data_IF_498167000859
#
_entry.id   IF_498167000859
#
_cell.length_a   1.000
_cell.length_b   1.000
_cell.length_c   1.000
_cell.angle_alpha   90.00
_cell.angle_beta   90.00
_cell.angle_gamma   90.00
#
_symmetry.space_group_name_H-M   'P 1'
#
loop_
_entity.id
_entity.type
_entity.pdbx_description
1 polymer ?
#
# COMPACT_ATOMS: atom_id res chain seq x y z
N UNK A 1 -52.18 -36.95 6.41
CA UNK A 1 -53.68 -36.86 7.29
C UNK A 1 -54.10 -36.12 5.22
N UNK A 2 -53.84 -35.15 4.92
CA UNK A 2 -54.51 -34.50 3.58
C UNK A 2 -54.52 -35.22 2.43
N UNK A 3 -53.57 -35.81 2.08
CA UNK A 3 -53.97 -36.58 0.80
C UNK A 3 -54.76 -37.72 1.19
N UNK A 4 -54.82 -38.55 2.20
CA UNK A 4 -55.80 -39.75 2.60
C UNK A 4 -57.39 -39.34 2.05
N UNK A 5 -57.29 -38.60 2.74
CA UNK A 5 -58.50 -37.85 2.93
C UNK A 5 -59.25 -36.55 1.73
N UNK A 6 -58.18 -36.94 0.39
CA UNK A 6 -58.48 -36.27 -0.78
C UNK A 6 -58.70 -37.84 -1.92
N UNK A 7 -57.90 -38.95 -1.22
CA UNK A 7 -58.27 -40.39 -1.94
C UNK A 7 -59.33 -40.99 -1.60
N UNK A 8 -60.04 -41.00 -0.24
CA UNK A 8 -61.09 -41.22 0.27
C UNK A 8 -62.23 -40.44 -0.25
N UNK A 9 -62.52 -39.43 -0.82
CA UNK A 9 -63.25 -38.67 -1.32
C UNK A 9 -63.13 -38.86 -2.91
N UNK A 10 -62.24 -38.44 -3.38
CA UNK A 10 -62.12 -38.78 -4.72
C UNK A 10 -62.84 -39.64 -5.31
N UNK A 11 -63.42 -41.18 -4.60
CA UNK A 11 -64.12 -42.19 -4.97
C UNK A 11 -65.63 -41.62 -5.26
N UNK A 12 -66.13 -40.46 -4.26
CA UNK A 12 -67.40 -40.26 -4.18
C UNK A 12 -67.67 -39.05 -5.20
N UNK A 13 -66.61 -38.01 -5.42
CA UNK A 13 -67.07 -36.54 -6.13
C UNK A 13 -66.04 -36.27 -7.25
N UNK A 14 -65.12 -37.30 -7.24
CA UNK A 14 -63.61 -37.39 -8.28
C UNK A 14 -62.85 -36.13 -7.37
N UNK A 15 -61.48 -36.43 -8.29
CA UNK A 15 -60.15 -35.73 -7.69
C UNK A 15 -59.93 -34.36 -7.17
N UNK A 16 -60.63 -33.79 -8.71
CA UNK A 16 -60.69 -32.37 -8.34
C UNK A 16 -61.87 -31.30 -7.18
N UNK A 17 -62.71 -31.82 -6.82
CA UNK A 17 -63.67 -31.71 -5.94
C UNK A 17 -63.39 -31.95 -4.69
N UNK A 18 -62.52 -32.98 -4.32
CA UNK A 18 -62.31 -33.68 -3.49
C UNK A 18 -61.14 -33.06 -2.86
N UNK A 19 -60.14 -32.58 -3.96
CA UNK A 19 -58.79 -31.75 -3.59
C UNK A 19 -59.90 -29.94 -3.21
N UNK A 20 -60.89 -30.11 -3.30
CA UNK A 20 -61.05 -28.73 -3.61
C UNK A 20 -61.84 -28.86 -1.95
N UNK A 21 -62.45 -29.87 -2.08
CA UNK A 21 -63.19 -29.77 -0.34
C UNK A 21 -61.89 -29.66 0.71
N UNK A 22 -61.15 -29.84 0.76
CA UNK A 22 -59.70 -30.49 1.88
C UNK A 22 -58.65 -29.27 1.38
N UNK A 23 -58.98 -28.52 1.16
CA UNK A 23 -57.98 -27.47 0.77
C UNK A 23 -56.70 -27.46 0.02
N UNK A 24 -56.73 -28.77 -1.01
CA UNK A 24 -55.64 -29.08 -1.42
C UNK A 24 -55.41 -29.03 -2.93
N UNK A 25 -53.90 -28.59 -3.56
CA UNK A 25 -53.70 -28.28 -4.61
C UNK A 25 -54.04 -29.86 -5.05
N UNK A 26 -54.87 -29.95 -6.81
CA UNK A 26 -55.15 -30.91 -7.30
C UNK A 26 -53.86 -31.36 -7.98
N UNK A 27 -52.73 -30.12 -8.66
CA UNK A 27 -51.39 -30.06 -8.68
C UNK A 27 -50.62 -31.20 -8.39
N UNK A 28 -50.51 -30.57 -6.83
CA UNK A 28 -50.07 -30.70 -5.90
C UNK A 28 -50.04 -32.92 -5.67
N UNK A 29 -51.17 -33.26 -5.45
CA UNK A 29 -51.85 -33.93 -5.45
C UNK A 29 -51.32 -35.40 -6.64
N UNK A 30 -51.67 -35.10 -7.37
CA UNK A 30 -51.06 -35.36 -8.43
C UNK A 30 -49.60 -35.95 -9.03
N UNK A 31 -48.79 -34.66 -8.34
CA UNK A 31 -47.29 -34.67 -8.41
C UNK A 31 -46.77 -35.91 -7.08
N UNK A 32 -47.49 -36.18 -6.38
CA UNK A 32 -47.15 -37.28 -5.18
C UNK A 32 -47.91 -38.23 -5.42
N UNK A 33 -48.83 -38.79 -6.11
CA UNK A 33 -49.26 -40.04 -6.44
C UNK A 33 -48.95 -40.68 -7.70
N UNK A 34 -47.92 -39.90 -8.40
CA UNK A 34 -47.47 -40.15 -9.81
C UNK A 34 -46.78 -41.31 -9.71
N UNK A 35 -47.69 -42.51 -10.86
CA UNK A 35 -47.15 -43.88 -10.46
C UNK A 35 -45.45 -44.26 -10.98
N UNK A 36 -45.04 -43.44 -12.00
CA UNK A 36 -43.80 -43.60 -12.07
C UNK A 36 -43.24 -42.10 -11.79
N UNK A 37 -41.77 -42.45 -11.37
CA UNK A 37 -41.05 -40.86 -11.00
C UNK A 37 -41.12 -40.07 -12.65
N UNK A 38 -41.11 -38.86 -12.22
CA UNK A 38 -41.06 -37.95 -13.49
C UNK A 38 -39.41 -38.27 -13.91
N UNK A 39 -38.94 -38.06 -15.07
CA UNK A 39 -37.60 -38.05 -15.60
C UNK A 39 -36.82 -36.99 -15.39
N UNK A 40 -35.64 -37.35 -14.34
CA UNK A 40 -34.64 -36.09 -13.96
C UNK A 40 -34.78 -34.91 -14.79
N UNK A 41 -35.00 -34.17 -14.74
CA UNK A 41 -34.62 -32.58 -15.72
C UNK A 41 -33.76 -32.70 -15.65
N UNK A 42 -33.05 -32.20 -17.28
CA UNK A 42 -31.50 -32.41 -17.92
C UNK A 42 -30.87 -31.45 -16.92
N UNK A 43 -29.75 -31.83 -16.70
CA UNK A 43 -29.07 -30.89 -15.71
C UNK A 43 -28.90 -29.31 -16.59
N UNK A 44 -28.95 -28.26 -16.22
CA UNK A 44 -28.96 -27.22 -16.90
C UNK A 44 -27.82 -26.70 -17.46
N UNK A 45 -27.94 -26.64 -18.38
CA UNK A 45 -26.85 -26.20 -19.80
C UNK A 45 -26.21 -24.83 -18.79
N UNK A 46 -24.66 -24.81 -18.50
CA UNK A 46 -24.26 -23.44 -17.91
C UNK A 46 -24.72 -22.65 -18.74
N UNK A 47 -24.74 -21.00 -18.27
CA UNK A 47 -24.82 -20.25 -18.86
C UNK A 47 -24.06 -19.34 -20.29
N UNK A 48 -22.87 -19.63 -20.08
CA UNK A 48 -21.68 -20.35 -20.91
C UNK A 48 -21.86 -20.78 -22.29
N UNK A 49 -22.58 -21.77 -22.37
CA UNK A 49 -22.59 -22.90 -22.90
C UNK A 49 -23.88 -22.79 -23.69
N UNK A 50 -25.19 -22.19 -23.13
CA UNK A 50 -26.34 -21.72 -24.09
C UNK A 50 -25.84 -20.96 -25.62
N UNK A 51 -26.50 -21.57 -26.34
CA UNK A 51 -26.52 -21.11 -27.65
C UNK A 51 -27.08 -19.39 -27.19
N UNK A 52 -26.26 -18.71 -28.22
CA UNK A 52 -26.22 -17.21 -28.00
C UNK A 52 -26.97 -16.79 -29.02
N UNK A 53 -28.12 -16.26 -29.77
CA UNK A 53 -28.82 -16.16 -31.10
C UNK A 53 -28.08 -14.91 -31.50
N UNK A 54 -27.39 -14.40 -30.92
CA UNK A 54 -26.80 -12.79 -31.24
C UNK A 54 -25.22 -12.97 -31.15
N UNK A 55 -24.95 -13.89 -30.96
CA UNK A 55 -23.34 -14.02 -30.97
C UNK A 55 -22.56 -13.90 -32.31
N UNK A 56 -21.64 -13.20 -32.41
CA UNK A 56 -21.12 -13.04 -33.55
C UNK A 56 -20.40 -14.83 -33.45
N UNK A 57 -20.61 -15.29 -35.11
CA UNK A 57 -19.64 -16.42 -35.44
C UNK A 57 -18.18 -16.00 -34.90
N UNK A 58 -17.55 -17.70 -35.19
CA UNK A 58 -15.90 -17.57 -35.13
C UNK A 58 -15.49 -16.46 -36.47
N UNK A 59 -15.74 -16.79 -37.44
CA UNK A 59 -15.47 -16.11 -38.70
C UNK A 59 -15.48 -14.33 -38.45
N UNK A 60 -16.87 -14.03 -37.92
CA UNK A 60 -17.38 -12.90 -37.78
C UNK A 60 -16.09 -12.28 -36.91
N UNK A 61 -15.82 -12.90 -35.46
CA UNK A 61 -14.82 -12.49 -34.44
C UNK A 61 -13.79 -12.43 -35.40
N UNK A 62 -12.86 -12.85 -36.07
CA UNK A 62 -11.65 -12.91 -36.71
C UNK A 62 -11.41 -11.90 -37.82
N UNK A 63 -12.20 -11.49 -38.68
CA UNK A 63 -12.81 -10.50 -39.59
C UNK A 63 -12.37 -8.96 -38.72
N UNK A 64 -12.80 -9.27 -37.38
CA UNK A 64 -12.64 -7.91 -36.54
C UNK A 64 -11.22 -7.84 -36.16
N UNK A 65 -10.58 -9.21 -35.73
CA UNK A 65 -9.45 -9.24 -35.03
C UNK A 65 -8.30 -8.66 -36.21
N UNK A 66 -8.92 -9.46 -37.42
CA UNK A 66 -7.99 -8.87 -38.30
C UNK A 66 -7.96 -7.68 -38.81
N UNK A 67 -9.21 -6.95 -39.16
CA UNK A 67 -9.20 -5.39 -39.42
C UNK A 67 -8.39 -4.55 -38.10
N UNK A 68 -8.12 -5.48 -37.09
CA UNK A 68 -7.60 -4.67 -35.98
C UNK A 68 -6.22 -4.61 -35.95
N UNK A 69 -5.73 -5.75 -36.59
CA UNK A 69 -4.32 -6.01 -36.80
C UNK A 69 -3.60 -5.70 -38.41
N UNK A 70 -4.40 -5.09 -38.82
CA UNK A 70 -3.70 -4.99 -40.08
C UNK A 70 -2.95 -3.68 -40.09
N UNK A 71 -2.21 -3.16 -40.98
CA UNK A 71 -0.80 -2.41 -41.03
C UNK A 71 -2.08 -0.80 -40.94
N UNK A 72 -2.91 -0.59 -41.25
CA UNK A 72 -3.75 0.44 -41.34
C UNK A 72 -4.07 1.13 -39.96
N UNK A 73 -4.54 -0.26 -39.18
CA UNK A 73 -5.29 0.18 -37.92
C UNK A 73 -4.28 -0.11 -36.41
N UNK A 74 -3.21 -0.59 -36.67
CA UNK A 74 -2.40 -1.37 -35.41
C UNK A 74 -2.35 0.05 -34.52
N UNK A 75 -2.19 1.29 -34.87
CA UNK A 75 -1.69 2.11 -34.67
C UNK A 75 -2.67 2.97 -33.69
N UNK A 76 -4.27 2.95 -34.30
CA UNK A 76 -5.49 3.26 -33.83
C UNK A 76 -6.14 2.98 -32.67
N UNK A 77 -6.54 3.15 -31.72
CA UNK A 77 -7.44 2.84 -30.71
C UNK A 77 -8.93 1.98 -31.17
N UNK A 78 -9.29 1.17 -30.71
CA UNK A 78 -10.27 0.29 -31.32
C UNK A 78 -11.44 1.39 -31.48
N UNK A 79 -12.02 2.02 -30.54
CA UNK A 79 -12.63 3.27 -30.85
C UNK A 79 -12.89 3.92 -32.18
N UNK A 80 -11.64 4.30 -32.59
CA UNK A 80 -11.18 5.16 -33.83
C UNK A 80 -11.49 4.08 -34.86
N UNK A 81 -11.09 3.14 -35.03
CA UNK A 81 -11.27 2.13 -35.93
C UNK A 81 -12.70 1.62 -36.12
N UNK A 82 -13.13 1.49 -35.08
CA UNK A 82 -14.39 1.55 -35.50
C UNK A 82 -15.19 2.80 -35.57
N UNK A 83 -14.89 3.81 -35.47
CA UNK A 83 -15.58 5.25 -36.39
C UNK A 83 -15.42 5.06 -37.82
N UNK A 84 -13.88 4.98 -37.91
CA UNK A 84 -13.58 5.02 -39.33
C UNK A 84 -14.03 3.69 -40.10
N UNK A 85 -14.45 3.04 -39.46
CA UNK A 85 -15.18 1.73 -40.72
C UNK A 85 -16.95 2.28 -40.82
N UNK A 86 -17.56 2.66 -39.58
CA UNK A 86 -18.95 3.23 -39.73
C UNK A 86 -18.88 4.30 -40.90
N UNK A 87 -17.54 5.34 -40.86
CA UNK A 87 -17.42 6.50 -42.22
C UNK A 87 -17.33 6.05 -43.52
N UNK A 88 -17.09 5.14 -43.48
CA UNK A 88 -16.85 3.71 -44.91
C UNK A 88 -18.05 2.98 -45.15
N UNK A 89 -19.10 2.80 -44.02
CA UNK A 89 -20.18 2.11 -44.28
C UNK A 89 -19.90 0.74 -44.17
N UNK A 90 -19.15 0.24 -43.03
CA UNK A 90 -18.97 -0.92 -42.47
C UNK A 90 -19.00 -0.97 -41.24
N UNK A 91 -19.91 -1.95 -41.00
CA UNK A 91 -20.56 -2.62 -39.45
C UNK A 91 -19.69 -4.04 -39.26
N UNK A 92 -19.16 -4.10 -38.21
CA UNK A 92 -18.63 -5.25 -37.86
C UNK A 92 -19.15 -5.49 -36.61
N UNK A 93 -19.42 -4.64 -35.64
CA UNK A 93 -20.12 -4.82 -34.28
C UNK A 93 -19.84 -3.84 -33.64
N UNK A 94 -20.55 -3.97 -32.21
CA UNK A 94 -20.27 -3.06 -31.36
C UNK A 94 -18.80 -2.23 -31.13
N UNK A 95 -18.40 -1.20 -30.66
CA UNK A 95 -17.01 -0.88 -29.78
C UNK A 95 -17.11 -1.72 -29.25
N UNK A 96 -18.05 -1.87 -28.25
CA UNK A 96 -17.96 -2.77 -26.89
C UNK A 96 -17.06 -4.49 -27.09
N UNK A 97 -17.58 -4.57 -28.43
CA UNK A 97 -17.34 -5.68 -29.27
C UNK A 97 -15.53 -5.79 -29.26
N UNK A 98 -15.46 -5.07 -29.89
CA UNK A 98 -13.93 -5.02 -30.16
C UNK A 98 -12.76 -5.06 -29.16
N UNK A 99 -13.42 -3.91 -28.27
CA UNK A 99 -12.46 -4.30 -26.94
C UNK A 99 -12.90 -5.24 -26.34
N UNK A 100 -13.56 -6.39 -26.19
CA UNK A 100 -13.91 -7.62 -25.52
C UNK A 100 -13.41 -8.75 -26.48
N UNK A 101 -13.17 -8.81 -27.56
CA UNK A 101 -12.12 -9.55 -28.46
C UNK A 101 -10.90 -9.39 -28.34
N UNK A 102 -9.85 -7.98 -27.98
CA UNK A 102 -9.29 -7.69 -27.74
C UNK A 102 -8.62 -8.45 -26.32
N UNK A 103 -9.60 -7.70 -25.76
CA UNK A 103 -9.65 -9.00 -23.87
C UNK A 103 -9.80 -10.03 -24.00
N UNK A 104 -10.08 -10.84 -24.94
CA UNK A 104 -10.36 -12.17 -24.99
C UNK A 104 -9.03 -12.83 -25.57
N UNK A 105 -8.38 -12.38 -26.73
CA UNK A 105 -6.75 -11.96 -27.30
C UNK A 105 -5.53 -12.02 -26.17
N UNK A 106 -5.87 -11.36 -24.87
CA UNK A 106 -4.84 -10.58 -24.18
C UNK A 106 -4.13 -9.27 -24.85
N UNK A 107 -4.67 -8.93 -25.68
CA UNK A 107 -4.29 -7.34 -26.43
C UNK A 107 -4.86 -6.20 -26.06
N UNK A 108 -5.56 -6.15 -24.86
CA UNK A 108 -6.37 -4.95 -23.86
C UNK A 108 -4.90 -3.71 -23.80
N UNK A 109 -3.61 -4.49 -24.16
CA UNK A 109 -2.85 -3.96 -23.47
C UNK A 109 -2.08 -3.06 -24.37
N UNK A 110 -1.46 -1.98 -24.43
CA UNK A 110 -0.96 -0.62 -25.69
C UNK A 110 -0.52 -1.75 -26.47
N UNK A 111 -0.93 -1.24 -27.59
CA UNK A 111 -0.59 -1.73 -28.70
C UNK A 111 0.46 -1.08 -29.32
N UNK A 112 1.22 -0.10 -29.05
CA UNK A 112 1.80 0.96 -29.65
C UNK A 112 3.36 0.33 -28.77
N UNK A 113 4.06 0.15 -29.22
CA UNK A 113 5.87 0.17 -28.96
C UNK A 113 6.02 0.89 -28.11
N UNK A 114 4.92 1.25 -27.18
CA UNK A 114 5.52 2.43 -25.89
C UNK A 114 6.64 1.72 -24.76
N UNK A 115 7.86 2.48 -24.64
CA UNK A 115 8.76 2.50 -23.55
C UNK A 115 7.78 1.83 -21.90
N UNK A 116 7.52 0.14 -22.04
CA UNK A 116 7.57 0.37 -20.64
C UNK A 116 8.62 0.23 -19.68
N UNK A 117 7.95 1.10 -19.14
CA UNK A 117 8.62 0.87 -17.37
C UNK A 117 9.24 -0.02 -16.81
N UNK A 118 9.80 -0.77 -16.68
CA UNK A 118 10.14 -2.19 -15.88
C UNK A 118 9.43 -1.81 -14.70
N UNK A 119 9.22 -2.94 -13.88
CA UNK A 119 8.41 -3.23 -12.99
C UNK A 119 9.30 -2.43 -11.49
N UNK A 120 8.72 -1.70 -10.61
CA UNK A 120 9.38 -1.16 -9.74
C UNK A 120 9.96 -2.04 -8.65
N UNK A 121 11.59 -2.32 -8.44
CA UNK A 121 11.89 -3.14 -7.55
C UNK A 121 11.07 -2.57 -5.83
N UNK A 122 11.11 -3.49 -5.11
CA UNK A 122 10.81 -2.89 -3.42
C UNK A 122 12.02 -2.25 -3.05
N UNK A 123 12.73 -1.14 -2.68
CA UNK A 123 13.33 -1.08 -1.69
C UNK A 123 13.75 -1.88 -0.52
N UNK A 124 14.96 -1.95 -0.45
CA UNK A 124 15.19 -3.35 0.64
C UNK A 124 16.52 -2.87 0.88
N UNK A 125 16.33 -2.20 2.63
CA UNK A 125 17.78 -1.31 3.25
C UNK A 125 17.70 -1.50 4.68
N UNK A 126 18.74 -2.07 4.70
CA UNK A 126 19.17 -2.57 6.22
C UNK A 126 20.47 -1.49 6.59
N UNK A 127 20.22 -1.10 8.09
CA UNK A 127 21.30 -0.59 8.80
C UNK A 127 21.21 -1.16 10.21
N UNK A 128 22.33 -1.43 10.31
CA UNK A 128 23.36 -2.20 11.33
C UNK A 128 24.37 -1.49 12.68
N UNK A 129 24.11 0.15 11.97
CA UNK A 129 24.81 0.59 13.29
C UNK A 129 24.01 2.46 12.16
N UNK A 130 24.41 3.73 13.31
CA UNK A 130 23.86 4.88 12.73
C UNK A 130 25.01 4.37 11.90
N UNK A 131 24.34 6.06 10.91
CA UNK A 131 25.14 6.88 9.78
C UNK A 131 25.01 5.95 8.39
N UNK A 132 24.84 4.58 8.53
CA UNK A 132 24.29 4.00 7.56
C UNK A 132 23.07 4.22 6.37
N UNK A 133 21.73 4.38 6.99
CA UNK A 133 20.83 4.65 6.45
C UNK A 133 20.25 5.90 6.60
N UNK A 134 19.73 6.91 6.07
CA UNK A 134 18.73 7.89 6.47
C UNK A 134 17.23 8.23 5.53
N UNK A 135 16.74 8.20 5.73
CA UNK A 135 15.30 8.15 5.79
C UNK A 135 15.21 10.52 5.90
N UNK A 136 14.96 10.70 4.44
CA UNK A 136 14.52 12.09 4.07
C UNK A 136 13.05 12.13 3.95
N UNK A 137 12.51 13.70 4.48
CA UNK A 137 11.37 13.64 4.40
C UNK A 137 10.71 15.23 4.17
N UNK A 138 9.92 15.67 3.23
CA UNK A 138 9.22 17.29 3.75
C UNK A 138 7.94 17.14 4.23
N UNK A 139 7.55 17.66 5.10
CA UNK A 139 6.31 17.85 5.70
C UNK A 139 5.33 18.71 5.29
N UNK A 140 4.61 19.85 5.32
CA UNK A 140 3.94 21.14 5.42
C UNK A 140 3.24 21.31 6.53
N UNK A 141 3.91 22.45 6.91
CA UNK A 141 3.79 23.05 8.82
C UNK A 141 2.17 23.96 7.86
N UNK A 142 1.27 24.08 8.72
CA UNK A 142 0.11 25.05 8.33
C UNK A 142 0.15 26.55 8.82
N UNK A 143 0.57 27.20 7.98
CA UNK A 143 0.70 28.79 7.96
C UNK A 143 -0.31 29.09 8.85
N UNK A 144 -0.38 30.98 8.89
CA UNK A 144 -1.60 31.49 9.46
C UNK A 144 -2.81 31.52 8.89
N UNK A 145 -2.82 31.73 7.44
CA UNK A 145 -4.15 31.71 6.30
C UNK A 145 -4.47 30.31 5.98
N UNK A 146 -5.80 30.20 5.50
CA UNK A 146 -5.78 29.37 5.25
C UNK A 146 -4.99 29.28 3.80
N UNK A 147 -4.29 27.77 2.98
CA UNK A 147 -3.71 27.62 2.13
C UNK A 147 -1.99 28.49 1.87
N UNK A 148 -1.69 28.53 3.16
CA UNK A 148 -0.35 29.45 3.11
C UNK A 148 0.60 28.08 4.27
N UNK A 149 1.23 27.57 3.72
CA UNK A 149 2.25 26.32 4.10
C UNK A 149 3.83 26.59 4.55
N UNK A 150 4.35 26.27 5.65
CA UNK A 150 5.89 26.09 6.02
C UNK A 150 6.11 25.02 5.56
N UNK A 151 7.15 24.82 4.95
CA UNK A 151 7.80 23.09 4.96
C UNK A 151 9.28 22.56 5.29
N UNK A 152 8.91 21.50 6.40
CA UNK A 152 9.76 21.13 7.01
C UNK A 152 10.27 20.19 6.67
N UNK A 153 11.92 19.83 6.55
CA UNK A 153 12.66 19.32 5.91
C UNK A 153 13.35 18.45 6.89
N UNK A 154 13.28 16.79 6.99
CA UNK A 154 13.50 16.10 8.46
C UNK A 154 14.59 15.15 7.46
N UNK A 155 16.02 15.08 8.11
CA UNK A 155 16.75 13.88 7.54
C UNK A 155 16.99 12.90 9.01
N UNK A 156 16.25 11.80 8.75
CA UNK A 156 16.92 10.88 10.06
C UNK A 156 17.36 9.45 9.43
N UNK A 157 17.95 9.14 10.76
CA UNK A 157 18.90 8.01 11.58
C UNK A 157 17.86 7.03 10.96
N UNK A 158 17.55 5.98 10.52
CA UNK A 158 16.60 5.20 10.62
C UNK A 158 16.90 4.01 11.63
N UNK A 159 18.66 3.54 11.80
CA UNK A 159 19.12 2.71 12.96
C UNK A 159 18.32 3.51 14.29
N UNK A 160 19.23 4.22 14.71
CA UNK A 160 19.08 5.52 15.74
C UNK A 160 17.98 6.03 15.99
N UNK A 161 16.44 6.50 15.41
CA UNK A 161 16.04 7.38 14.86
C UNK A 161 16.20 8.76 15.12
N UNK A 162 17.53 8.90 15.42
CA UNK A 162 17.91 10.19 15.16
C UNK A 162 17.66 11.12 14.29
N UNK A 163 17.24 12.16 14.73
CA UNK A 163 16.56 13.11 13.69
C UNK A 163 18.39 14.00 13.25
N UNK A 164 18.90 14.28 12.39
CA UNK A 164 20.55 14.43 12.03
C UNK A 164 20.63 15.35 11.60
N UNK A 165 19.51 15.82 11.19
CA UNK A 165 19.37 17.42 10.27
C UNK A 165 18.30 17.76 9.92
N UNK A 166 17.65 18.91 10.10
CA UNK A 166 16.42 19.50 10.21
C UNK A 166 16.37 21.01 9.70
N UNK A 167 15.30 21.34 8.84
CA UNK A 167 15.04 23.28 8.15
C UNK A 167 13.63 23.45 7.92
N UNK A 168 13.11 24.47 8.17
CA UNK A 168 11.83 25.41 8.05
C UNK A 168 12.18 26.30 6.98
N UNK A 169 11.40 26.29 5.86
CA UNK A 169 11.59 26.82 4.52
C UNK A 169 10.09 27.32 4.16
N UNK A 170 10.16 28.56 3.39
CA UNK A 170 8.91 29.22 3.24
C UNK A 170 8.53 28.52 1.60
N UNK A 171 9.00 27.81 1.27
CA UNK A 171 8.78 27.14 -0.17
C UNK A 171 9.69 25.72 -0.27
N UNK A 172 9.40 24.59 -0.69
CA UNK A 172 9.88 23.49 -1.22
C UNK A 172 11.01 23.66 -2.00
N UNK A 173 12.23 23.44 -2.42
CA UNK A 173 12.91 23.68 -2.99
C UNK A 173 14.35 22.86 -3.44
N UNK A 174 14.78 22.34 -4.37
CA UNK A 174 16.03 21.27 -4.52
C UNK A 174 17.02 22.31 -3.77
N UNK A 175 17.55 23.23 -4.09
CA UNK A 175 18.95 24.41 -3.55
C UNK A 175 18.65 24.22 -2.12
N UNK A 176 17.68 24.28 -1.31
CA UNK A 176 17.34 24.50 -0.12
C UNK A 176 17.59 22.60 0.72
N UNK A 177 17.18 22.00 -0.19
CA UNK A 177 17.37 20.58 0.07
C UNK A 177 19.03 19.89 0.13
N UNK A 178 19.88 20.68 -0.87
CA UNK A 178 21.06 20.17 -1.21
C UNK A 178 22.05 21.16 0.24
N UNK A 179 21.75 21.95 0.39
CA UNK A 179 22.52 23.31 1.44
C UNK A 179 21.99 21.92 2.94
N UNK A 180 20.92 21.34 2.90
CA UNK A 180 20.51 20.80 4.27
C UNK A 180 21.39 19.15 4.23
N UNK A 181 21.31 18.88 3.02
CA UNK A 181 22.44 17.11 2.92
C UNK A 181 23.20 17.61 3.07
N UNK A 182 24.56 18.46 2.76
CA UNK A 182 25.66 18.99 2.62
C UNK A 182 25.73 19.12 4.27
N UNK A 183 25.27 20.20 4.30
CA UNK A 183 25.36 20.79 6.08
C UNK A 183 25.27 19.33 7.04
N UNK A 184 24.17 18.63 6.74
CA UNK A 184 24.22 17.20 8.33
C UNK A 184 25.40 16.33 7.60
N UNK A 185 25.52 15.91 6.13
CA UNK A 185 26.65 15.53 5.86
C UNK A 185 28.16 15.92 6.75
N UNK A 186 28.50 17.04 6.50
CA UNK A 186 29.44 17.68 7.18
C UNK A 186 29.39 17.47 8.83
N UNK A 187 28.23 17.43 9.18
CA UNK A 187 28.02 18.01 10.79
C UNK A 187 28.18 16.09 11.55
N UNK A 188 27.75 15.18 10.50
CA UNK A 188 27.96 13.83 10.70
C UNK A 188 28.96 13.16 10.47
N UNK A 189 29.65 13.63 10.12
CA UNK A 189 31.45 13.40 9.39
C UNK A 189 31.50 12.16 8.29
N UNK A 190 30.05 12.12 7.08
CA UNK A 190 30.05 10.79 6.43
C UNK A 190 31.06 10.78 5.77
N UNK A 191 31.42 9.69 5.76
CA UNK A 191 32.68 9.30 4.44
C UNK A 191 32.07 8.97 3.47
N UNK A 192 32.77 8.63 2.32
CA UNK A 192 32.12 8.32 0.91
C UNK A 192 31.90 6.89 0.84
N UNK A 193 30.81 6.59 0.17
CA UNK A 193 30.52 5.04 -0.05
C UNK A 193 29.90 4.57 1.46
N UNK A 194 29.48 5.23 2.51
CA UNK A 194 29.19 4.71 3.88
C UNK A 194 27.40 4.85 3.99
N UNK A 195 26.60 6.26 3.48
CA UNK A 195 25.52 5.85 3.27
C UNK A 195 24.97 6.21 2.13
N UNK A 196 23.39 5.82 2.50
CA UNK A 196 22.33 5.50 2.18
C UNK A 196 21.47 6.30 2.32
N UNK A 197 20.77 7.01 1.53
CA UNK A 197 19.72 8.48 1.53
C UNK A 197 18.57 7.68 0.47
N UNK A 198 17.53 7.79 1.47
CA UNK A 198 16.18 6.82 1.21
C UNK A 198 14.94 7.89 1.59
N UNK A 199 14.42 8.22 0.29
CA UNK A 199 13.23 9.61 -0.02
C UNK A 199 12.38 8.58 -0.42
N UNK A 200 11.20 9.68 -0.68
CA UNK A 200 9.90 9.87 -1.37
C UNK A 200 10.20 10.39 -3.12
N UNK A 201 9.31 10.26 -3.86
CA UNK A 201 9.58 10.28 -5.04
C UNK A 201 8.61 11.80 -5.11
N UNK A 202 9.12 12.79 -4.11
CA UNK A 202 8.91 14.24 -4.46
C UNK A 202 9.80 15.22 -5.29
N UNK A 203 9.40 15.88 -5.92
CA UNK A 203 9.92 17.06 -6.79
C UNK A 203 11.52 17.00 -6.41
N UNK A 204 11.33 17.67 -5.35
CA UNK A 204 12.99 18.14 -4.74
C UNK A 204 13.94 16.90 -4.76
N UNK A 205 13.43 16.11 -4.41
CA UNK A 205 13.76 14.60 -3.73
C UNK A 205 14.59 13.74 -5.17
N UNK A 206 13.75 13.99 -6.60
CA UNK A 206 13.91 13.17 -7.80
C UNK A 206 14.75 14.53 -8.46
N UNK A 207 15.06 15.32 -8.14
CA UNK A 207 15.68 16.85 -8.83
C UNK A 207 17.51 16.44 -9.36
N UNK A 208 17.73 16.66 -10.33
CA UNK A 208 18.97 16.72 -10.90
C UNK A 208 20.22 17.22 -9.98
N UNK A 209 19.76 18.37 -9.17
CA UNK A 209 21.02 19.40 -7.98
C UNK A 209 21.12 18.10 -7.49
N UNK A 210 19.61 17.45 -6.54
CA UNK A 210 20.20 16.80 -5.64
C UNK A 210 20.88 15.19 -6.13
N UNK A 211 20.53 14.68 -7.14
CA UNK A 211 21.20 13.56 -7.26
C UNK A 211 22.48 13.50 -7.34
N UNK A 212 23.06 15.04 -8.47
CA UNK A 212 24.78 15.10 -8.31
C UNK A 212 25.34 15.45 -7.30
N UNK A 213 24.32 16.48 -6.32
CA UNK A 213 25.38 16.27 -5.05
C UNK A 213 25.50 14.81 -4.35
N UNK A 214 24.37 13.94 -4.47
CA UNK A 214 24.83 12.68 -3.80
C UNK A 214 25.86 12.39 -4.50
N UNK A 215 25.93 11.64 -6.29
CA UNK A 215 26.82 11.21 -6.01
C UNK A 215 28.34 11.79 -6.06
N UNK A 216 28.24 13.05 -6.14
CA UNK A 216 29.64 14.02 -5.63
C UNK A 216 30.12 13.53 -4.27
N UNK A 217 29.31 13.68 -3.51
CA UNK A 217 29.67 13.33 -1.96
C UNK A 217 29.91 11.41 -2.15
N UNK A 218 29.43 10.47 -3.06
CA UNK A 218 29.70 9.53 -2.77
C UNK A 218 28.25 8.95 -2.33
N UNK A 219 27.35 9.55 -2.32
CA UNK A 219 26.03 8.63 -1.29
C UNK A 219 25.02 8.18 -2.30
N UNK A 220 24.86 6.72 -1.92
CA UNK A 220 23.62 6.12 -2.88
C UNK A 220 22.16 6.54 -2.41
N UNK A 221 21.32 6.66 -3.47
CA UNK A 221 20.26 7.28 -3.66
C UNK A 221 18.89 6.31 -3.86
N UNK A 222 18.09 5.85 -2.90
CA UNK A 222 16.89 5.07 -2.56
C UNK A 222 15.81 5.95 -2.55
N UNK A 223 14.54 5.21 -3.93
CA UNK A 223 13.16 6.28 -3.41
C UNK A 223 12.75 5.08 -3.38
N UNK A 224 11.08 5.64 -2.19
CA UNK A 224 10.06 4.94 -2.48
C UNK A 224 9.39 4.61 -3.71
N UNK A 225 8.43 3.34 -3.98
CA UNK A 225 7.99 3.18 -4.75
C UNK A 225 6.87 4.08 -4.98
N UNK A 226 6.13 4.17 -6.14
CA UNK A 226 5.39 5.18 -6.48
C UNK A 226 3.77 4.50 -5.77
N UNK A 227 3.16 5.42 -4.94
CA UNK A 227 2.26 5.24 -4.47
C UNK A 227 2.09 4.07 -3.00
N UNK A 228 3.68 4.01 -2.49
CA UNK A 228 3.19 3.16 -0.98
C UNK A 228 3.98 3.60 -0.19
N UNK A 229 3.23 4.36 0.77
CA UNK A 229 3.44 5.21 1.69
C UNK A 229 4.60 3.94 3.10
N UNK A 230 4.26 2.70 2.67
CA UNK A 230 5.11 2.09 3.44
C UNK A 230 6.77 1.85 3.38
N UNK A 231 6.86 2.62 1.75
CA UNK A 231 8.22 2.47 1.68
C UNK A 231 8.98 3.22 2.45
N UNK A 232 8.20 4.49 3.48
CA UNK A 232 9.30 5.28 3.99
C UNK A 232 8.55 5.64 5.79
N UNK A 233 8.44 4.40 6.71
CA UNK A 233 7.65 4.34 7.80
C UNK A 233 8.18 5.15 8.81
N UNK A 234 9.88 5.49 9.04
CA UNK A 234 10.34 6.08 9.90
C UNK A 234 9.89 7.32 9.91
N UNK A 235 10.20 8.11 8.73
CA UNK A 235 9.55 10.15 8.47
C UNK A 235 8.44 10.15 8.99
N UNK A 236 7.27 8.89 8.54
CA UNK A 236 6.03 8.95 8.49
C UNK A 236 5.49 9.09 10.36
N UNK A 237 6.18 8.24 10.92
CA UNK A 237 5.86 7.74 12.15
C UNK A 237 6.90 9.16 12.89
N UNK A 238 7.79 9.59 12.35
CA UNK A 238 8.48 11.29 13.24
C UNK A 238 7.61 11.94 12.79
N UNK A 239 6.74 12.17 12.09
CA UNK A 239 5.99 13.57 11.78
C UNK A 239 4.61 13.52 12.52
N UNK A 240 4.17 11.92 12.71
CA UNK A 240 3.29 11.48 13.65
C UNK A 240 3.65 11.87 14.94
N UNK A 241 4.80 11.89 15.17
CA UNK A 241 5.46 12.47 16.31
C UNK A 241 5.25 13.65 16.70
N UNK A 242 5.56 13.73 15.72
CA UNK A 242 5.62 16.05 16.05
C UNK A 242 4.24 16.13 16.13
N UNK A 243 3.35 16.08 15.36
CA UNK A 243 2.29 16.59 14.72
C UNK A 243 1.20 16.44 15.80
N UNK A 244 1.27 15.13 16.17
CA UNK A 244 -0.23 14.69 17.74
C UNK A 244 -0.06 14.93 18.88
N UNK A 245 1.90 15.63 19.36
CA UNK A 245 2.06 16.56 20.31
C UNK A 245 1.00 17.30 21.34
N UNK A 246 0.66 17.65 21.83
CA UNK A 246 -0.34 17.96 23.00
C UNK A 246 -0.06 19.80 22.51
N UNK A 247 1.17 19.85 22.29
CA UNK A 247 1.53 21.41 22.16
C UNK A 247 1.71 21.49 20.80
N UNK A 248 1.78 20.59 19.56
CA UNK A 248 2.01 20.86 18.45
C UNK A 248 0.78 22.25 18.06
N UNK A 249 1.41 23.03 17.44
CA UNK A 249 0.01 24.63 17.53
C UNK A 249 -0.84 23.95 15.80
N UNK A 250 -2.44 23.77 15.86
CA UNK A 250 -2.88 23.70 15.08
C UNK A 250 -2.16 24.44 13.54
N UNK A 251 -1.72 25.63 13.53
CA UNK A 251 -1.28 26.65 12.68
C UNK A 251 -0.23 27.73 13.08
N UNK A 252 0.32 27.56 12.53
CA UNK A 252 1.90 28.59 13.08
C UNK A 252 1.63 30.35 12.45
N UNK A 253 1.59 31.35 13.51
CA UNK A 253 1.07 32.82 12.94
C UNK A 253 2.64 33.04 12.77
N UNK A 254 3.83 32.28 12.49
CA UNK A 254 5.28 32.68 11.41
C UNK A 254 5.73 31.54 10.82
N UNK A 255 6.36 31.57 10.01
CA UNK A 255 7.96 31.29 9.78
C UNK A 255 8.74 30.85 10.97
N UNK A 256 9.27 31.46 11.76
CA UNK A 256 10.10 31.93 12.81
C UNK A 256 9.07 31.24 14.46
N UNK A 257 8.00 31.36 14.30
CA UNK A 257 6.99 30.64 15.01
C UNK A 257 7.54 29.01 15.17
N UNK A 258 7.32 28.40 13.65
CA UNK A 258 7.48 27.14 13.53
C UNK A 258 8.95 26.88 13.11
N UNK A 259 9.96 27.93 13.54
CA UNK A 259 11.30 27.67 13.76
C UNK A 259 11.64 27.19 14.87
N UNK A 260 11.05 28.30 16.17
CA UNK A 260 11.14 28.13 17.30
C UNK A 260 10.54 26.55 18.11
N UNK A 261 9.26 26.37 17.50
CA UNK A 261 8.41 25.24 17.51
C UNK A 261 9.54 23.81 17.46
N UNK A 262 10.37 23.92 16.28
CA UNK A 262 11.17 22.72 15.74
C UNK A 262 12.49 22.78 16.50
N UNK A 263 12.80 23.87 17.57
CA UNK A 263 14.21 24.29 17.88
C UNK A 263 13.80 23.75 19.04
N UNK A 264 12.47 23.99 19.66
CA UNK A 264 12.17 22.81 20.78
C UNK A 264 11.77 21.27 20.95
N UNK A 265 11.38 21.10 19.41
CA UNK A 265 10.77 19.30 19.37
C UNK A 265 12.10 18.73 19.43
N UNK A 266 13.05 19.37 18.43
CA UNK A 266 14.11 18.18 18.00
C UNK A 266 14.74 18.12 19.16
N UNK A 267 15.44 18.73 19.85
CA UNK A 267 16.38 18.38 20.78
C UNK A 267 15.68 17.06 21.60
N UNK A 268 14.26 17.59 22.48
CA UNK A 268 13.04 16.85 22.80
C UNK A 268 13.25 15.42 22.28
N UNK A 269 13.20 15.01 21.23
CA UNK A 269 12.59 13.83 20.43
C UNK A 269 14.40 12.89 20.52
N UNK A 270 14.86 14.11 20.31
CA UNK A 270 16.18 13.24 20.02
C UNK A 270 17.27 12.88 21.71
N UNK A 271 17.02 13.90 22.64
CA UNK A 271 17.09 13.50 23.87
C UNK A 271 16.46 12.97 24.76
N UNK A 272 15.24 13.11 24.63
CA UNK A 272 14.15 12.87 26.08
C UNK A 272 13.23 11.62 25.57
N UNK A 273 12.85 11.68 24.09
CA UNK A 273 11.80 10.57 23.86
C UNK A 273 12.14 9.51 23.65
N UNK A 274 11.61 8.39 24.57
CA UNK A 274 11.76 6.75 24.13
C UNK A 274 11.07 6.31 23.61
N UNK A 275 11.77 5.66 22.71
CA UNK A 275 11.07 4.86 21.64
C UNK A 275 11.20 3.32 21.39
N UNK A 276 9.67 2.78 21.36
CA UNK A 276 9.41 1.74 22.04
C UNK A 276 10.76 0.52 21.15
N UNK A 277 10.90 0.88 19.62
CA UNK A 277 11.40 0.20 18.40
C UNK A 277 12.59 0.42 19.14
N UNK A 278 13.54 0.85 19.85
CA UNK A 278 14.56 1.29 20.81
C UNK A 278 14.89 0.63 21.83
N UNK A 279 14.22 0.19 22.13
CA UNK A 279 13.70 -0.65 23.63
C UNK A 279 13.70 0.24 24.61
N UNK A 280 12.93 1.15 24.53
CA UNK A 280 13.31 2.69 25.29
C UNK A 280 14.13 3.12 25.40
N UNK A 281 14.92 3.49 24.51
CA UNK A 281 16.42 4.64 24.59
C UNK A 281 15.40 5.91 24.08
N UNK A 282 16.37 6.71 24.29
CA UNK A 282 16.16 7.70 23.36
C UNK A 282 17.38 7.76 22.01
N UNK A 283 16.37 8.40 20.91
CA UNK A 283 17.82 8.31 19.74
C UNK A 283 18.88 8.77 19.45
N UNK A 284 19.51 9.44 21.00
CA UNK A 284 20.69 9.61 20.80
C UNK A 284 21.52 8.75 21.64
N UNK A 285 20.99 7.91 22.63
CA UNK A 285 21.21 7.24 23.23
C UNK A 285 21.97 5.85 22.01
N UNK A 286 21.26 5.52 21.27
CA UNK A 286 21.57 4.47 20.25
C UNK A 286 22.50 5.36 19.28
N UNK A 287 22.57 6.56 18.87
CA UNK A 287 23.42 7.07 17.70
C UNK A 287 24.57 7.67 18.00
N UNK A 288 24.77 7.58 19.58
CA UNK A 288 26.46 8.05 20.07
C UNK A 288 26.66 6.63 21.00
N UNK A 289 26.02 5.35 21.08
CA UNK A 289 26.19 4.29 21.60
C UNK A 289 26.37 4.58 22.93
N UNK A 290 25.79 5.16 23.62
CA UNK A 290 25.89 4.93 25.18
C UNK A 290 24.41 4.29 25.54
N UNK A 291 23.72 3.58 24.80
CA UNK A 291 22.35 2.94 25.08
C UNK A 291 23.31 1.64 26.38
N UNK A 292 23.90 1.54 26.01
CA UNK A 292 24.57 -0.04 26.79
C UNK A 292 24.66 0.19 28.38
N UNK A 293 25.37 1.58 28.34
CA UNK A 293 25.48 2.02 29.79
C UNK A 293 24.32 2.05 30.24
N UNK A 294 23.49 2.79 29.72
CA UNK A 294 21.70 3.17 30.72
C UNK A 294 20.74 1.80 30.38
N UNK A 295 21.26 0.59 29.55
CA UNK A 295 20.76 -0.98 29.89
C UNK A 295 21.25 -1.43 31.20
N UNK A 296 22.54 -1.28 31.51
CA UNK A 296 23.17 -1.44 32.59
C UNK A 296 22.93 -1.21 33.68
N UNK A 297 22.96 -0.14 34.16
CA UNK A 297 21.73 0.92 35.20
C UNK A 297 20.33 0.32 35.06
N UNK A 298 19.87 -0.05 33.98
CA UNK A 298 17.94 -0.28 34.27
C UNK A 298 18.37 -1.76 35.19
N UNK A 299 19.47 -2.54 34.30
CA UNK A 299 19.36 -4.36 34.86
C UNK A 299 19.85 -3.91 36.47
N UNK A 300 20.38 -3.33 36.77
CA UNK A 300 21.11 -3.40 38.43
C UNK A 300 20.09 -2.86 38.80
N UNK A 301 19.09 -1.45 38.60
CA UNK A 301 17.70 -1.58 39.32
C UNK A 301 16.83 -2.59 38.98
N UNK A 302 16.55 -3.23 38.48
CA UNK A 302 15.73 -4.52 37.60
C UNK A 302 16.32 -5.88 38.94
N UNK A 303 17.61 -5.99 39.13
CA UNK A 303 17.92 -6.86 40.01
C UNK A 303 17.98 -6.57 41.82
N UNK A 304 17.94 -5.20 41.82
CA UNK A 304 17.71 -4.80 43.16
C UNK A 304 16.20 -4.89 43.53
N UNK A 305 15.31 -4.55 42.52
CA UNK A 305 13.58 -5.07 42.62
C UNK A 305 13.72 -6.09 42.78
N UNK A 306 14.00 -7.09 42.50
CA UNK A 306 14.12 -8.76 42.46
C UNK A 306 14.86 -9.19 43.93
N UNK A 307 16.01 -8.39 44.43
CA UNK A 307 16.10 -9.04 45.51
C UNK A 307 15.14 -9.12 46.83
N UNK A 308 14.79 -7.25 46.87
CA UNK A 308 13.80 -6.98 47.51
C UNK A 308 12.30 -7.70 47.99
N UNK A 309 11.78 -8.00 46.48
CA UNK A 309 10.48 -8.87 46.07
C UNK A 309 10.00 -9.70 45.16
N UNK A 310 10.88 -11.19 45.43
CA UNK A 310 11.04 -11.87 44.09
C UNK A 310 9.87 -12.46 44.31
N UNK A 311 8.60 -12.69 44.88
CA UNK A 311 7.42 -13.32 44.71
C UNK A 311 6.44 -12.33 43.94
N UNK A 312 7.31 -10.88 43.29
CA UNK A 312 6.52 -10.46 42.56
C UNK A 312 6.47 -10.83 41.11
N UNK A 313 7.38 -11.31 40.71
CA UNK A 313 8.60 -11.85 39.46
C UNK A 313 7.86 -13.23 38.95
N UNK A 314 6.35 -13.67 38.31
CA UNK A 314 6.29 -15.35 38.86
C UNK A 314 7.12 -16.07 37.57
N UNK A 315 8.02 -15.69 36.88
CA UNK A 315 8.84 -16.68 35.85
C UNK A 315 10.06 -16.35 35.97
N UNK A 316 10.91 -15.43 35.86
CA UNK A 316 12.32 -15.45 35.95
C UNK A 316 12.54 -13.71 36.70
N UNK A 317 13.88 -13.66 36.97
CA UNK A 317 14.25 -12.19 37.35
C UNK A 317 14.52 -11.22 36.03
N UNK A 318 13.08 -10.20 36.37
CA UNK A 318 13.61 -9.31 35.15
C UNK A 318 15.03 -9.13 34.41
N UNK A 319 14.47 -8.25 33.55
CA UNK A 319 15.65 -8.02 32.98
C UNK A 319 15.56 -6.71 31.36
N UNK A 320 15.99 -5.94 31.41
CA UNK A 320 15.46 -4.48 30.25
C UNK A 320 15.59 -4.99 28.68
N UNK A 321 15.00 -4.13 28.08
CA UNK A 321 14.44 -5.60 26.81
C UNK A 321 15.95 -5.02 25.84
N UNK A 322 16.66 -6.37 24.58
CA UNK A 322 17.69 -6.12 24.29
C UNK A 322 17.21 -4.84 23.13
N UNK A 323 18.93 -4.24 23.11
CA UNK A 323 18.72 -3.41 21.67
C UNK A 323 18.91 -3.91 20.43
N UNK A 324 18.10 -3.53 19.40
CA UNK A 324 17.75 -3.63 17.88
C UNK A 324 19.22 -3.62 17.55
N UNK A 325 19.55 -4.75 16.60
CA UNK A 325 20.92 -5.02 16.16
C UNK A 325 20.82 -4.64 14.51
N UNK A 326 19.69 -4.49 14.35
CA UNK A 326 19.41 -3.99 12.78
C UNK A 326 18.35 -3.57 12.61
N UNK A 327 18.09 -2.64 11.69
CA UNK A 327 16.82 -2.04 11.08
C UNK A 327 16.30 -2.17 9.88
N UNK A 328 15.40 -2.25 8.92
CA UNK A 328 15.08 -2.33 7.77
C UNK A 328 14.02 -1.49 7.27
N UNK A 329 14.19 -1.14 5.91
CA UNK A 329 13.35 -0.30 5.26
C UNK A 329 12.80 -1.82 4.56
N UNK A 330 11.34 -2.77 4.51
CA UNK A 330 10.84 -3.85 3.25
C UNK A 330 11.84 -5.17 3.74
N UNK A 331 12.13 -5.64 4.80
CA UNK A 331 12.45 -6.66 5.49
C UNK A 331 12.11 -7.61 4.04
N UNK A 332 13.59 -8.42 3.81
CA UNK A 332 13.42 -9.62 2.92
C UNK A 332 11.48 -10.50 3.48
N UNK A 333 10.94 -10.92 2.88
CA UNK A 333 10.36 -12.56 3.42
C UNK A 333 11.11 -13.31 2.73
N UNK A 334 11.22 -14.23 4.78
CA UNK A 334 12.23 -15.37 4.76
C UNK A 334 12.53 -16.52 4.06
N UNK A 335 11.11 -16.34 3.18
CA UNK A 335 11.27 -17.38 1.93
C UNK A 335 11.32 -17.22 -0.02
N UNK A 336 11.74 -15.79 -0.21
CA UNK A 336 12.52 -15.49 -1.02
C UNK A 336 14.42 -16.02 -0.89
N UNK A 337 14.33 -16.12 0.35
CA UNK A 337 16.02 -15.90 0.52
C UNK A 337 16.44 -17.26 -0.26
N UNK A 338 15.94 -18.24 -0.13
CA UNK A 338 16.08 -19.90 -0.25
C UNK A 338 15.97 -20.27 -1.86
N UNK A 339 16.21 -19.22 -3.31
CA UNK A 339 15.84 -20.09 -4.35
C UNK A 339 17.51 -19.67 -4.62
#
# INVERSE_FOLDING_TARGET
MTDQAVAELAGHIGVRDACLAVGALQAGYYRRHRVSPAPEPPAPIPHRDRPQPRALSAAERQAILDVLHSDRFVDMSPAEVWATLLDEGVYLGSQSTFYRLLRHADEVRERRAQATHPAKVKPELVANSPNQVWSWDITKLLGPTKWTYYYLYVILDIFSRYVVGWMVASRESAALAEVLIRQTCAKQAIGRDQLTIHADRGSSMTSKPVAFLLADLGITQSHSRPHVSNDNPFSEAQFKTLKYRPDFPGRFTSIEAARVHCQQFFPWYNEEHRHSGLALHTPADIHYGTAEITREKRAGVLDAAYAAHPERFVRKPPRPPTLPTQTWINRPDTEEAAQ
#
